data_IF_890494351720
#
_entry.id   IF_890494351720
#
_cell.length_a   1.000
_cell.length_b   1.000
_cell.length_c   1.000
_cell.angle_alpha   90.00
_cell.angle_beta   90.00
_cell.angle_gamma   90.00
#
_symmetry.space_group_name_H-M   'P 1'
#
loop_
_entity.id
_entity.type
_entity.pdbx_description
1 polymer ?
#
# COMPACT_ATOMS: atom_id res chain seq x y z
N UNK A 1 7.30 -24.80 8.50
CA UNK A 1 6.49 -23.58 7.49
C UNK A 1 7.16 -22.28 7.91
N UNK A 2 7.89 -21.42 6.82
CA UNK A 2 8.54 -20.35 6.85
C UNK A 2 7.61 -19.68 6.20
N UNK A 3 6.91 -18.90 7.35
CA UNK A 3 5.91 -17.53 7.47
C UNK A 3 7.17 -16.44 6.40
N UNK A 4 7.21 -16.64 5.50
CA UNK A 4 8.11 -15.54 5.04
C UNK A 4 7.14 -14.06 4.99
N UNK A 5 7.22 -13.08 6.16
CA UNK A 5 6.93 -12.20 6.30
C UNK A 5 7.72 -11.28 5.40
N UNK A 6 7.18 -11.18 4.37
CA UNK A 6 7.83 -9.97 3.35
C UNK A 6 7.43 -8.88 3.71
N UNK A 7 8.15 -8.13 4.35
CA UNK A 7 7.49 -6.48 4.26
C UNK A 7 7.18 -5.82 2.86
N UNK A 8 5.91 -4.65 3.07
CA UNK A 8 5.82 -4.07 1.83
C UNK A 8 6.78 -3.40 1.36
N UNK A 9 7.47 -3.52 0.33
CA UNK A 9 8.95 -2.30 -0.41
C UNK A 9 8.17 -1.52 -0.49
N UNK A 10 9.24 -0.26 -0.64
CA UNK A 10 8.58 1.03 -1.36
C UNK A 10 7.75 1.12 -2.55
N UNK A 11 8.31 0.98 -3.39
CA UNK A 11 7.44 0.13 -4.41
C UNK A 11 6.20 -0.15 -4.43
N UNK A 12 5.79 -1.00 -3.74
CA UNK A 12 5.00 -1.88 -3.70
C UNK A 12 3.66 -0.36 -2.64
N UNK A 13 4.33 0.15 -1.85
CA UNK A 13 3.60 1.10 -1.02
C UNK A 13 3.38 2.40 -2.19
N UNK A 14 4.15 3.12 -2.91
CA UNK A 14 3.43 3.98 -3.99
C UNK A 14 2.72 2.99 -4.99
N UNK A 15 2.59 1.90 -5.07
CA UNK A 15 1.36 1.07 -5.96
C UNK A 15 0.12 1.41 -5.05
N UNK A 16 0.23 1.25 -3.84
CA UNK A 16 -0.79 0.96 -3.29
C UNK A 16 -1.49 2.67 -2.85
N UNK A 17 -0.38 3.52 -3.12
CA UNK A 17 -0.75 5.00 -3.04
C UNK A 17 -1.46 5.50 -4.31
N UNK A 18 -1.05 5.15 -5.47
CA UNK A 18 -1.64 5.33 -6.96
C UNK A 18 -2.71 4.81 -6.89
N UNK A 19 -3.13 3.50 -6.50
CA UNK A 19 -4.12 2.76 -6.56
C UNK A 19 -4.98 2.85 -5.93
N UNK A 20 -5.28 3.86 -4.38
CA UNK A 20 -6.04 4.62 -4.09
C UNK A 20 -6.40 6.00 -4.07
N UNK A 21 -5.43 6.93 -5.39
CA UNK A 21 -5.61 8.06 -5.68
C UNK A 21 -6.55 8.00 -7.57
N UNK A 22 -6.45 6.75 -7.55
CA UNK A 22 -7.08 5.89 -9.03
C UNK A 22 -8.67 5.58 -8.49
N UNK A 23 -8.69 5.86 -7.26
CA UNK A 23 -10.21 4.96 -6.52
C UNK A 23 -10.38 3.74 -6.71
N UNK A 24 -9.18 3.02 -6.73
CA UNK A 24 -9.13 1.54 -7.00
C UNK A 24 -9.57 0.79 -5.09
N UNK A 25 -10.08 -0.10 -5.37
CA UNK A 25 -10.47 -1.00 -4.22
C UNK A 25 -9.54 -2.18 -3.59
N UNK A 26 -9.44 -1.97 -2.42
CA UNK A 26 -7.90 -2.64 -1.60
C UNK A 26 -8.39 -4.36 -2.08
N UNK A 27 -8.84 -4.52 -2.31
CA UNK A 27 -9.03 -6.35 -2.77
C UNK A 27 -8.47 -6.17 -4.29
N UNK A 28 -8.49 -5.01 -5.28
CA UNK A 28 -8.07 -4.77 -6.69
C UNK A 28 -6.20 -4.63 -6.21
N UNK A 29 -6.04 -3.77 -5.66
CA UNK A 29 -4.74 -3.40 -5.54
C UNK A 29 -3.89 -5.00 -4.56
N UNK A 30 -4.27 -5.57 -3.87
CA UNK A 30 -4.35 -6.81 -3.44
C UNK A 30 -3.22 -7.70 -4.47
N UNK A 31 -4.68 -8.00 -5.47
CA UNK A 31 -4.85 -8.76 -6.11
C UNK A 31 -3.70 -8.14 -7.09
N UNK A 32 -3.42 -7.05 -7.55
CA UNK A 32 -2.02 -6.47 -8.69
C UNK A 32 -1.42 -6.80 -8.31
N UNK A 33 -0.92 -6.57 -6.87
CA UNK A 33 0.48 -7.01 -6.00
C UNK A 33 0.73 -8.17 -5.88
N UNK A 34 -0.38 -9.24 -5.83
CA UNK A 34 -0.04 -10.61 -5.45
C UNK A 34 0.15 -10.40 -3.92
N UNK A 35 -0.41 -9.87 -3.68
CA UNK A 35 -0.17 -9.69 -1.83
C UNK A 35 -1.82 -10.28 -1.26
N UNK A 36 -1.45 -10.10 0.57
CA UNK A 36 -2.74 -10.49 1.05
C UNK A 36 -3.53 -9.36 1.52
N UNK A 37 -4.83 -8.94 1.31
CA UNK A 37 -5.66 -7.86 1.33
C UNK A 37 -5.39 -7.60 3.12
N UNK A 38 -5.21 -8.04 3.89
CA UNK A 38 -4.89 -8.10 5.64
C UNK A 38 -3.76 -7.17 5.79
N UNK A 39 -2.51 -7.90 4.46
CA UNK A 39 -1.58 -7.18 4.68
C UNK A 39 -1.42 -5.24 4.05
N UNK A 40 -2.23 -4.88 3.31
CA UNK A 40 -2.65 -3.85 2.72
C UNK A 40 -3.19 -2.80 3.70
N UNK A 41 -4.55 -3.67 4.63
CA UNK A 41 -4.82 -2.77 5.50
C UNK A 41 -3.87 -2.25 6.24
N UNK A 42 -2.96 -3.26 6.38
CA UNK A 42 -2.36 -3.56 7.98
C UNK A 42 -1.11 -1.85 7.25
N UNK A 43 -0.56 -1.88 6.23
CA UNK A 43 0.11 -0.52 5.98
C UNK A 43 -0.56 0.77 5.72
N UNK A 44 -2.04 0.40 5.07
CA UNK A 44 -2.65 1.52 5.68
C UNK A 44 -3.02 2.27 6.79
N UNK A 45 -3.20 1.57 7.59
CA UNK A 45 -3.27 2.06 8.99
C UNK A 45 -1.83 2.37 10.07
N UNK A 46 -0.40 1.77 9.38
CA UNK A 46 0.25 2.53 9.34
C UNK A 46 0.48 3.85 9.00
N UNK A 47 0.51 3.59 7.73
CA UNK A 47 0.26 5.12 6.94
C UNK A 47 -0.79 6.34 7.68
N UNK A 48 -1.26 5.76 7.95
CA UNK A 48 -1.97 6.57 8.90
C UNK A 48 -2.00 7.72 9.71
N UNK A 49 -1.36 6.68 10.61
CA UNK A 49 -0.87 6.56 12.26
C UNK A 49 0.80 7.18 12.23
N UNK A 50 1.94 7.38 11.35
CA UNK A 50 2.52 7.93 10.83
C UNK A 50 2.63 9.26 10.42
N UNK A 51 1.81 9.99 10.16
CA UNK A 51 1.65 11.17 9.41
C UNK A 51 2.31 11.31 8.90
N UNK A 52 3.02 9.92 7.73
CA UNK A 52 3.54 10.18 6.42
C UNK A 52 2.85 10.84 5.30
N UNK A 53 2.56 12.25 5.49
CA UNK A 53 2.51 13.15 4.44
C UNK A 53 2.93 12.40 2.83
N UNK A 54 3.80 11.53 2.37
CA UNK A 54 4.48 10.63 1.36
C UNK A 54 3.34 10.23 0.35
N UNK A 55 2.17 10.05 0.92
CA UNK A 55 1.09 9.51 0.05
C UNK A 55 -0.20 10.52 -0.82
N UNK A 56 0.35 11.89 -0.64
CA UNK A 56 -0.48 12.67 -1.72
C UNK A 56 0.52 13.98 -2.33
N UNK A 57 2.14 14.21 -1.69
CA UNK A 57 2.88 14.90 -2.44
C UNK A 57 3.84 14.70 -3.81
N UNK A 58 3.49 13.55 -4.11
CA UNK A 58 3.67 12.77 -5.33
C UNK A 58 2.61 13.07 -6.91
N UNK A 59 2.18 14.22 -6.28
CA UNK A 59 1.06 14.81 -8.27
C UNK A 59 2.09 16.37 -8.67
N UNK A 60 2.75 16.05 -8.25
CA UNK A 60 2.86 17.79 -8.65
C UNK A 60 4.93 17.49 -9.17
N UNK A 61 4.77 17.37 -10.74
CA UNK A 61 5.98 17.77 -11.65
C UNK A 61 6.94 16.05 -11.86
#
# INVERSE_FOLDING_TARGET
MRRTYSQIGFDERRKIARGRTAGLSVAVIAEKLGRRRSTIYRELRRALLSNDVYCFAQTRL
#
